data_IF_076015720522
#
_entry.id   IF_076015720522
#
_cell.length_a   1.000
_cell.length_b   1.000
_cell.length_c   1.000
_cell.angle_alpha   90.00
_cell.angle_beta   90.00
_cell.angle_gamma   90.00
#
_symmetry.space_group_name_H-M   'P 1'
#
loop_
_entity.id
_entity.type
_entity.pdbx_description
1 polymer ?
#
# COMPACT_ATOMS: atom_id res chain seq x y z
N UNK A 1 -5.04 17.27 1.86
CA UNK A 1 -3.84 17.56 3.06
C UNK A 1 -3.74 16.21 3.97
N UNK A 2 -3.47 15.58 4.45
CA UNK A 2 -3.11 14.11 5.24
C UNK A 2 -4.01 14.61 6.51
N UNK A 3 -4.70 13.90 6.69
CA UNK A 3 -4.96 14.17 8.25
C UNK A 3 -4.44 13.37 8.64
N UNK A 4 -3.15 13.74 10.02
CA UNK A 4 -2.22 13.42 10.52
C UNK A 4 -2.86 13.40 12.04
N UNK A 5 -3.49 13.71 12.39
CA UNK A 5 -4.58 13.54 13.94
C UNK A 5 -5.14 12.21 13.45
N UNK A 6 -6.04 12.05 12.67
CA UNK A 6 -6.40 10.64 12.64
C UNK A 6 -5.30 9.46 12.35
N UNK A 7 -3.83 10.20 12.20
CA UNK A 7 -3.05 8.81 12.07
C UNK A 7 -2.12 8.70 12.59
N UNK A 8 -2.39 9.71 13.74
CA UNK A 8 -1.28 10.01 15.45
C UNK A 8 -0.73 8.70 15.80
N UNK A 9 -1.48 7.26 16.48
CA UNK A 9 -1.46 6.35 16.61
C UNK A 9 -0.68 5.26 15.50
N UNK A 10 -0.50 5.74 14.39
CA UNK A 10 -0.14 4.61 13.09
C UNK A 10 1.26 5.34 13.40
N UNK A 11 1.22 6.52 12.92
CA UNK A 11 2.66 7.14 13.12
C UNK A 11 3.76 6.95 14.62
N UNK A 12 3.19 6.64 15.26
CA UNK A 12 4.10 6.86 16.80
C UNK A 12 4.21 4.89 16.51
N UNK A 13 3.40 4.33 16.29
CA UNK A 13 3.74 2.56 16.22
C UNK A 13 4.76 2.45 15.19
N UNK A 14 4.64 3.31 13.86
CA UNK A 14 5.96 3.34 12.98
C UNK A 14 7.21 3.88 13.39
N UNK A 15 7.28 5.10 14.09
CA UNK A 15 8.26 5.56 14.99
C UNK A 15 8.83 4.63 15.66
N UNK A 16 8.58 3.98 16.47
CA UNK A 16 8.56 3.00 17.73
C UNK A 16 9.71 1.68 16.82
N UNK A 17 8.51 1.11 15.62
CA UNK A 17 9.40 0.38 15.35
C UNK A 17 10.33 0.59 13.88
N UNK A 18 10.56 1.30 13.56
CA UNK A 18 11.37 2.36 12.59
C UNK A 18 12.52 3.21 13.72
N UNK A 19 12.69 2.79 15.09
CA UNK A 19 13.48 3.44 16.04
C UNK A 19 15.19 3.56 15.21
N UNK A 20 15.47 4.79 15.77
CA UNK A 20 17.20 5.06 14.70
C UNK A 20 17.67 3.88 14.76
N UNK A 21 18.22 3.46 16.16
CA UNK A 21 19.18 2.42 16.71
C UNK A 21 18.78 0.93 15.88
N UNK A 22 17.49 0.46 15.92
CA UNK A 22 17.30 -1.11 15.80
C UNK A 22 16.66 -0.89 13.78
N UNK A 23 16.49 0.26 13.01
CA UNK A 23 16.06 0.44 11.94
C UNK A 23 17.14 -0.50 10.88
N UNK A 24 17.99 -0.13 11.34
CA UNK A 24 19.02 -0.96 10.18
C UNK A 24 19.41 -2.77 10.50
N UNK A 25 18.96 -3.01 11.68
CA UNK A 25 18.75 -4.25 11.67
C UNK A 25 17.03 -5.01 11.71
N UNK A 26 16.14 -4.68 12.07
CA UNK A 26 14.72 -4.91 12.05
C UNK A 26 14.34 -4.25 10.55
N UNK A 27 15.44 -3.77 9.34
CA UNK A 27 14.40 -3.24 8.32
C UNK A 27 13.05 -3.92 8.06
N UNK A 28 13.52 -5.13 7.34
CA UNK A 28 12.90 -5.90 6.25
C UNK A 28 12.01 -7.19 7.13
N UNK A 29 11.82 -7.26 8.64
CA UNK A 29 10.75 -7.67 9.75
C UNK A 29 9.60 -7.36 9.91
N UNK A 30 10.11 -5.89 10.77
CA UNK A 30 9.43 -4.69 11.36
C UNK A 30 9.24 -3.16 10.80
N UNK A 31 10.49 -2.56 10.37
CA UNK A 31 10.03 -1.85 10.27
C UNK A 31 9.73 -1.35 8.76
N UNK A 32 10.25 -1.62 7.55
CA UNK A 32 9.82 -1.70 6.64
C UNK A 32 8.36 -2.23 6.21
N UNK A 33 7.83 -3.42 6.57
CA UNK A 33 6.40 -3.75 6.86
C UNK A 33 5.54 -2.61 6.97
N UNK A 34 5.96 -2.13 8.62
CA UNK A 34 5.48 -1.26 9.29
C UNK A 34 5.03 0.34 8.53
N UNK A 35 6.61 0.79 7.74
CA UNK A 35 6.63 2.51 6.78
C UNK A 35 5.28 2.05 5.46
N UNK A 36 5.37 0.95 5.10
CA UNK A 36 4.90 0.64 3.92
C UNK A 36 3.04 0.47 4.35
N UNK A 37 2.74 -0.29 5.68
CA UNK A 37 1.59 -0.09 5.99
C UNK A 37 0.92 1.06 6.05
N UNK A 38 1.74 2.10 6.76
CA UNK A 38 0.97 3.47 6.94
C UNK A 38 1.35 4.17 5.69
N UNK A 39 2.00 4.26 4.73
CA UNK A 39 1.99 5.22 3.40
C UNK A 39 0.75 4.48 2.91
N UNK A 40 0.65 3.24 2.71
CA UNK A 40 -0.82 2.78 2.15
C UNK A 40 -2.31 3.44 3.15
N UNK A 41 -2.36 2.86 4.10
CA UNK A 41 -3.48 3.77 5.42
C UNK A 41 -3.36 5.17 4.68
N UNK A 42 -2.46 6.24 4.78
CA UNK A 42 -2.49 7.45 4.68
C UNK A 42 -2.92 7.93 3.42
N UNK A 43 -2.62 7.10 2.45
CA UNK A 43 -3.47 7.00 1.11
C UNK A 43 -5.01 6.59 1.01
N UNK A 44 -5.07 5.72 1.53
CA UNK A 44 -6.74 4.68 1.72
C UNK A 44 -7.72 5.71 1.85
N UNK A 45 -6.98 6.39 3.57
CA UNK A 45 -7.80 7.45 4.26
C UNK A 45 -7.53 8.41 3.21
N UNK A 46 -6.97 9.24 2.51
CA UNK A 46 -7.42 10.53 1.90
C UNK A 46 -8.42 10.25 0.19
N UNK A 47 -8.14 8.91 0.24
CA UNK A 47 -8.85 7.89 -1.24
C UNK A 47 -10.49 8.83 -0.59
N UNK A 48 -11.26 8.64 0.43
CA UNK A 48 -12.35 8.35 0.96
C UNK A 48 -12.73 10.44 0.82
N UNK A 49 -11.81 11.27 0.03
CA UNK A 49 -12.15 12.87 0.17
C UNK A 49 -12.08 12.85 -1.31
N UNK A 50 -10.45 12.14 -2.03
CA UNK A 50 -9.99 12.44 -3.29
C UNK A 50 -10.77 11.39 -4.47
N UNK A 51 -11.20 10.50 -4.05
CA UNK A 51 -11.69 9.23 -4.73
C UNK A 51 -10.51 9.06 -5.95
N UNK A 52 -9.25 9.10 -5.39
CA UNK A 52 -8.55 8.23 -6.29
C UNK A 52 -6.85 7.63 -5.27
N UNK A 53 -6.95 6.38 -5.31
CA UNK A 53 -5.75 5.56 -4.63
C UNK A 53 -4.68 5.37 -5.48
N UNK A 54 -3.88 6.15 -6.11
CA UNK A 54 -3.24 6.77 -6.03
C UNK A 54 -2.64 8.68 -5.84
N UNK A 55 -1.66 8.83 -5.50
CA UNK A 55 -0.74 10.45 -5.43
C UNK A 55 -0.21 10.37 -6.51
N UNK A 56 -0.64 11.52 -7.65
CA UNK A 56 0.30 12.64 -8.41
C UNK A 56 1.63 12.43 -8.12
N UNK A 57 2.82 12.46 -9.18
CA UNK A 57 3.87 12.60 -8.70
C UNK A 57 4.32 13.86 -7.47
N UNK A 58 3.91 14.87 -7.77
CA UNK A 58 4.04 16.01 -7.16
C UNK A 58 3.51 15.53 -5.48
N UNK A 59 2.02 15.54 -5.55
CA UNK A 59 1.77 15.41 -4.14
C UNK A 59 2.55 13.67 -3.24
N UNK A 60 2.73 12.93 -4.02
CA UNK A 60 3.61 11.94 -3.50
C UNK A 60 5.13 12.59 -3.12
N UNK A 61 5.39 13.36 -3.66
CA UNK A 61 7.08 13.80 -3.42
C UNK A 61 6.68 14.96 -2.13
N UNK A 62 5.59 15.47 -2.00
CA UNK A 62 5.23 16.79 -0.86
C UNK A 62 4.85 15.52 0.21
N UNK A 63 4.07 14.47 0.18
CA UNK A 63 3.34 13.36 0.99
C UNK A 63 4.35 12.76 1.98
N UNK A 64 5.92 12.23 1.13
CA UNK A 64 6.48 12.15 1.89
C UNK A 64 7.25 13.01 2.58
N UNK A 65 7.57 13.94 2.04
CA UNK A 65 8.10 15.45 2.56
C UNK A 65 7.30 15.31 3.94
N UNK A 66 6.44 15.59 4.26
CA UNK A 66 5.72 15.66 5.44
C UNK A 66 5.72 14.88 6.49
N UNK A 67 5.67 13.21 5.78
CA UNK A 67 5.79 12.01 6.92
C UNK A 67 7.31 12.05 7.52
N UNK A 68 7.89 12.20 6.49
CA UNK A 68 9.69 12.00 7.58
C UNK A 68 9.79 12.51 8.35
N UNK A 69 9.99 13.99 8.56
CA UNK A 69 9.95 14.84 9.66
C UNK A 69 9.41 14.62 10.95
N UNK A 70 8.23 13.96 10.66
CA UNK A 70 7.04 13.69 11.78
C UNK A 70 7.72 12.11 12.40
N UNK A 71 7.88 11.25 11.85
CA UNK A 71 8.73 10.18 11.96
C UNK A 71 10.04 10.25 12.49
N UNK A 72 10.79 11.24 12.07
CA UNK A 72 11.95 11.52 12.53
C UNK A 72 12.01 12.48 14.20
N UNK A 73 10.77 13.02 13.97
CA UNK A 73 10.53 13.72 15.11
C UNK A 73 10.16 12.91 16.21
N UNK A 74 9.53 11.94 15.98
CA UNK A 74 9.03 10.64 16.81
C UNK A 74 10.19 9.95 17.67
N UNK A 75 11.13 9.70 16.92
CA UNK A 75 12.59 8.82 17.13
C UNK A 75 12.86 7.97 16.01
N UNK A 76 12.05 7.88 14.72
CA UNK A 76 12.40 6.59 14.07
C UNK A 76 13.66 7.51 13.32
N UNK A 77 14.82 6.26 11.98
CA UNK A 77 15.77 6.42 11.40
C UNK A 77 15.50 8.23 10.47
N UNK A 78 16.42 8.77 10.69
CA UNK A 78 16.41 9.74 9.36
C UNK A 78 16.66 9.46 7.93
N UNK A 79 17.21 8.17 8.12
CA UNK A 79 17.45 6.98 7.11
C UNK A 79 16.53 6.51 6.49
N UNK A 80 15.42 6.32 6.83
CA UNK A 80 14.24 5.21 6.39
C UNK A 80 13.84 5.08 5.01
N UNK A 81 14.08 6.52 4.11
CA UNK A 81 13.78 6.00 2.62
C UNK A 81 15.27 5.08 2.33
N UNK A 82 15.98 5.57 2.37
CA UNK A 82 17.13 4.31 2.08
C UNK A 82 16.88 3.00 2.68
N UNK A 83 16.94 3.08 4.34
CA UNK A 83 16.36 1.48 5.04
C UNK A 83 15.56 1.22 3.92
N UNK A 84 14.92 1.17 3.75
CA UNK A 84 13.45 0.79 3.28
C UNK A 84 13.37 1.12 1.82
N UNK A 85 14.13 1.25 1.28
CA UNK A 85 14.18 2.24 -0.67
C UNK A 85 12.29 2.74 -1.30
N UNK A 86 12.04 3.39 -0.27
CA UNK A 86 10.94 4.10 -0.55
C UNK A 86 11.28 5.27 -1.25
N UNK A 87 10.58 5.10 -2.44
CA UNK A 87 10.58 6.38 -3.26
C UNK A 87 9.51 6.81 -3.62
N UNK A 88 9.09 8.07 -3.98
CA UNK A 88 7.52 8.77 -4.39
C UNK A 88 7.05 8.08 -5.17
N UNK A 89 7.83 7.43 -6.46
CA UNK A 89 7.28 7.05 -7.19
C UNK A 89 6.15 5.53 -6.41
N UNK A 90 6.91 4.85 -5.54
CA UNK A 90 5.79 3.78 -4.51
C UNK A 90 4.29 4.30 -4.41
N UNK A 91 4.25 5.68 -3.40
CA UNK A 91 2.80 6.33 -3.57
C UNK A 91 1.87 6.68 -5.29
N UNK A 92 2.54 6.74 -6.04
CA UNK A 92 1.40 6.73 -7.44
C UNK A 92 1.15 5.48 -7.54
N UNK A 93 0.37 5.69 -8.71
CA UNK A 93 -0.06 4.47 -9.98
C UNK A 93 1.26 3.75 -10.35
N UNK A 94 2.02 3.70 -10.73
CA UNK A 94 3.42 3.43 -11.21
C UNK A 94 3.06 2.71 -12.34
N UNK A 95 3.01 1.40 -12.38
CA UNK A 95 2.43 0.59 -14.10
C UNK A 95 1.00 0.40 -13.77
N UNK A 96 0.35 0.44 -13.28
CA UNK A 96 -1.17 -0.10 -12.40
C UNK A 96 -1.76 1.15 -13.90
N UNK A 97 -2.91 0.37 -13.77
CA UNK A 97 -3.19 1.38 -15.26
C UNK A 97 -5.06 2.27 -14.63
N UNK A 98 -5.07 1.21 -13.00
CA UNK A 98 -5.99 2.05 -12.83
C UNK A 98 -5.68 2.75 -11.44
N UNK A 99 -6.32 4.07 -11.47
CA UNK A 99 -5.83 5.15 -10.06
C UNK A 99 -7.44 5.13 -9.68
N UNK A 100 -8.59 5.62 -10.22
CA UNK A 100 -10.02 5.93 -9.41
C UNK A 100 -10.86 4.95 -9.03
N UNK A 101 -11.52 5.43 -7.89
CA UNK A 101 -12.27 4.65 -6.75
C UNK A 101 -13.15 4.07 -7.77
N UNK A 102 -14.10 4.73 -8.32
CA UNK A 102 -15.08 4.31 -9.66
C UNK A 102 -14.68 3.47 -10.49
N UNK A 103 -13.49 3.52 -10.91
CA UNK A 103 -12.76 2.43 -11.86
C UNK A 103 -12.52 1.08 -11.05
N UNK A 104 -11.82 1.12 -9.89
CA UNK A 104 -11.48 -0.20 -9.49
C UNK A 104 -12.99 -0.79 -8.77
N UNK A 105 -13.94 -0.05 -8.65
CA UNK A 105 -15.29 -0.68 -7.83
C UNK A 105 -16.32 -1.46 -9.45
N UNK A 106 -15.66 -1.08 -10.67
CA UNK A 106 -16.22 -1.69 -11.86
C UNK A 106 -15.37 -2.60 -12.19
N UNK A 107 -14.41 -3.11 -11.48
CA UNK A 107 -13.27 -4.10 -11.62
C UNK A 107 -13.01 -5.39 -11.45
N UNK A 108 -13.71 -4.58 -9.84
CA UNK A 108 -13.02 -5.70 -9.12
C UNK A 108 -14.22 -6.12 -8.21
N UNK A 109 -14.27 -7.34 -8.01
CA UNK A 109 -15.40 -8.08 -6.93
C UNK A 109 -14.98 -7.51 -5.87
N UNK A 110 -15.84 -6.43 -5.19
CA UNK A 110 -14.74 -5.60 -3.75
C UNK A 110 -15.90 -6.25 -2.86
N UNK A 111 -16.84 -7.31 -2.86
CA UNK A 111 -17.20 -7.92 -1.48
C UNK A 111 -16.77 -9.33 -1.41
N UNK A 112 -16.37 -9.91 -2.53
CA UNK A 112 -14.99 -10.72 -2.12
C UNK A 112 -13.58 -10.59 -1.58
N UNK A 113 -13.27 -9.62 -1.79
CA UNK A 113 -11.85 -8.87 -1.39
C UNK A 113 -12.16 -8.73 -0.06
N UNK A 114 -13.28 -7.98 0.35
CA UNK A 114 -13.39 -7.75 2.22
C UNK A 114 -13.75 -8.54 2.60
N UNK A 115 -14.27 -9.78 2.20
CA UNK A 115 -15.41 -10.75 3.04
C UNK A 115 -13.60 -11.54 3.48
N UNK A 116 -12.78 -11.55 2.30
CA UNK A 116 -11.59 -11.88 2.88
C UNK A 116 -10.63 -11.69 3.55
N UNK A 117 -10.93 -10.38 3.88
CA UNK A 117 -9.60 -9.44 4.14
C UNK A 117 -10.10 -8.52 5.44
N UNK A 118 -11.45 -8.55 5.49
CA UNK A 118 -12.10 -7.88 6.70
C UNK A 118 -11.48 -7.86 8.31
N UNK A 119 -11.15 -9.73 8.34
CA UNK A 119 -10.58 -10.12 9.90
C UNK A 119 -9.37 -11.04 9.33
N UNK A 120 -7.85 -10.73 9.46
CA UNK A 120 -6.87 -11.62 9.66
C UNK A 120 -6.48 -11.98 10.82
N UNK A 121 -6.58 -13.49 10.83
CA UNK A 121 -5.59 -14.44 11.37
C UNK A 121 -4.31 -14.13 11.13
N UNK A 122 -3.39 -14.11 11.25
CA UNK A 122 -2.05 -13.95 10.49
C UNK A 122 -1.44 -15.45 10.87
N UNK A 123 -1.68 -16.10 11.47
CA UNK A 123 -1.40 -17.41 11.57
C UNK A 123 -2.42 -18.49 10.05
N UNK A 124 -3.39 -18.34 10.12
CA UNK A 124 -4.63 -18.61 9.09
C UNK A 124 -4.04 -18.07 7.89
N UNK A 125 -3.83 -16.88 7.71
CA UNK A 125 -3.48 -16.40 6.71
C UNK A 125 -1.66 -16.68 6.06
N UNK A 126 -0.72 -16.74 6.58
CA UNK A 126 0.91 -17.80 6.50
C UNK A 126 -0.08 -19.01 5.94
N UNK A 127 -0.55 -20.03 6.44
CA UNK A 127 -1.26 -21.25 5.65
C UNK A 127 -1.82 -20.88 4.51
N UNK A 128 -2.86 -20.40 4.18
CA UNK A 128 -4.01 -20.25 3.38
C UNK A 128 -4.08 -18.80 2.58
N UNK A 129 -3.27 -17.98 2.99
CA UNK A 129 -3.03 -16.91 2.22
C UNK A 129 -4.79 -16.19 1.75
N UNK A 130 -5.68 -16.56 2.37
CA UNK A 130 -7.04 -15.96 1.84
C UNK A 130 -6.89 -14.43 0.89
N UNK A 131 -6.44 -13.99 1.99
CA UNK A 131 -6.46 -12.15 1.62
C UNK A 131 -5.51 -12.51 0.69
N UNK A 132 -4.39 -12.48 0.98
CA UNK A 132 -3.35 -12.25 -0.47
C UNK A 132 -3.64 -12.44 -1.49
N UNK A 133 -4.57 -13.88 -1.78
CA UNK A 133 -5.13 -14.53 -2.75
C UNK A 133 -5.88 -13.59 -3.25
N UNK A 134 -7.18 -13.03 -2.58
CA UNK A 134 -7.93 -12.02 -3.32
C UNK A 134 -7.14 -11.09 -3.92
N UNK A 135 -6.28 -10.46 -3.05
CA UNK A 135 -5.39 -9.01 -3.47
C UNK A 135 -5.06 -9.35 -4.64
N UNK A 136 -4.42 -10.31 -4.90
CA UNK A 136 -3.42 -10.90 -6.12
C UNK A 136 -4.45 -11.05 -7.37
N UNK A 137 -5.83 -11.68 -6.98
CA UNK A 137 -6.69 -12.00 -8.28
C UNK A 137 -7.17 -10.25 -8.98
N UNK A 138 -8.20 -9.69 -7.53
CA UNK A 138 -7.70 -8.11 -8.23
C UNK A 138 -6.97 -7.56 -8.52
N UNK A 139 -5.61 -7.39 -8.17
CA UNK A 139 -5.02 -7.01 -9.14
C UNK A 139 -4.60 -7.36 -10.54
N UNK A 140 -4.60 -8.82 -10.83
CA UNK A 140 -4.20 -9.17 -12.08
C UNK A 140 -5.78 -8.63 -12.84
N UNK A 141 -6.88 -8.74 -12.18
CA UNK A 141 -8.01 -8.50 -13.22
C UNK A 141 -7.75 -6.35 -13.26
N UNK A 142 -7.06 -5.82 -12.60
CA UNK A 142 -6.77 -4.74 -12.58
C UNK A 142 -5.40 -4.27 -13.78
N UNK A 143 -4.51 -5.27 -13.75
CA UNK A 143 -3.47 -5.35 -14.70
C UNK A 143 -4.10 -5.64 -15.98
N UNK A 144 -4.78 -6.35 -15.98
CA UNK A 144 -5.70 -6.84 -17.15
C UNK A 144 -6.37 -5.55 -18.55
N UNK A 145 -6.47 -4.45 -17.43
CA UNK A 145 -7.45 -3.26 -17.63
C UNK A 145 -6.53 -2.58 -19.14
N UNK A 146 -6.55 -2.75 -20.37
CA UNK A 146 -5.65 -1.89 -20.77
C UNK A 146 -4.89 -2.67 -21.75
N UNK A 147 -4.78 -4.11 -21.40
CA UNK A 147 -3.55 -4.84 -22.12
C UNK A 147 -4.59 -5.43 -23.55
N UNK A 148 -5.88 -5.38 -23.36
CA UNK A 148 -6.43 -5.36 -24.52
C UNK A 148 -6.13 -5.03 -25.94
N UNK A 149 -4.99 -3.71 -25.95
CA UNK A 149 -4.61 -3.00 -26.90
C UNK A 149 -3.33 -3.53 -27.19
N UNK A 150 -2.55 -4.40 -26.31
CA UNK A 150 -1.23 -4.90 -27.11
C UNK A 150 -1.32 -6.43 -26.60
N UNK A 151 -2.13 -6.96 -27.77
CA UNK A 151 -1.21 -8.22 -27.83
C UNK A 151 -0.59 -8.46 -28.75
N UNK A 152 1.18 -8.24 -28.27
CA UNK A 152 2.10 -8.82 -29.21
C UNK A 152 3.03 -10.10 -28.02
N UNK A 153 2.60 -10.86 -28.45
CA UNK A 153 3.32 -12.22 -27.49
C UNK A 153 4.90 -12.15 -27.69
N UNK A 154 5.73 -11.81 -26.87
CA UNK A 154 7.21 -11.69 -26.81
C UNK A 154 7.87 -11.79 -25.44
N UNK A 155 8.66 -12.69 -25.39
CA UNK A 155 9.31 -13.26 -24.08
C UNK A 155 9.76 -12.32 -23.16
N UNK A 156 9.92 -10.97 -23.21
CA UNK A 156 9.98 -9.87 -22.55
C UNK A 156 8.65 -9.36 -21.79
N UNK A 157 7.83 -9.97 -22.03
CA UNK A 157 6.50 -9.29 -20.91
C UNK A 157 6.22 -9.96 -19.86
N UNK A 158 6.89 -11.13 -19.19
CA UNK A 158 6.44 -11.93 -18.37
C UNK A 158 6.95 -10.69 -16.92
N UNK A 159 8.26 -9.85 -17.32
CA UNK A 159 8.75 -9.18 -15.93
C UNK A 159 7.70 -8.12 -15.74
N UNK A 160 7.56 -7.27 -16.92
CA UNK A 160 6.43 -6.14 -16.97
C UNK A 160 5.34 -6.43 -16.58
N UNK A 161 4.43 -7.48 -16.56
CA UNK A 161 3.24 -8.29 -16.30
C UNK A 161 3.41 -8.36 -14.62
N UNK A 162 4.66 -9.18 -14.19
CA UNK A 162 4.32 -9.24 -12.94
C UNK A 162 4.59 -7.78 -11.88
N UNK A 163 5.47 -6.89 -12.64
CA UNK A 163 6.04 -5.92 -11.89
C UNK A 163 4.62 -4.91 -12.17
N UNK A 164 3.89 -5.06 -12.76
CA UNK A 164 2.23 -4.47 -13.02
C UNK A 164 1.26 -4.91 -12.27
N UNK A 165 1.35 -6.28 -11.95
CA UNK A 165 0.41 -6.80 -10.78
C UNK A 165 0.80 -6.45 -9.26
N UNK A 166 2.03 -6.40 -9.07
CA UNK A 166 2.66 -5.93 -7.84
C UNK A 166 2.31 -4.59 -7.74
N UNK A 167 2.26 -3.57 -8.90
CA UNK A 167 2.05 -2.32 -8.30
C UNK A 167 0.76 -1.98 -8.21
N UNK A 168 -0.29 -2.71 -9.09
CA UNK A 168 -1.68 -3.27 -8.96
C UNK A 168 -2.09 -3.80 -7.48
N UNK A 169 -1.58 -4.30 -6.90
CA UNK A 169 -1.98 -4.74 -5.65
C UNK A 169 -1.81 -3.70 -4.68
N UNK A 170 -0.71 -2.59 -4.51
CA UNK A 170 -0.78 -1.53 -3.94
C UNK A 170 -1.67 -0.74 -3.78
N UNK A 171 -2.53 -0.64 -5.07
CA UNK A 171 -3.60 0.08 -5.56
C UNK A 171 -4.68 -0.95 -4.44
N UNK A 172 -5.06 -2.16 -4.39
CA UNK A 172 -5.74 -2.73 -3.84
C UNK A 172 -6.02 -2.98 -2.08
N UNK A 173 -4.60 -2.67 -1.75
CA UNK A 173 -3.99 -2.53 -0.77
C UNK A 173 -4.84 -0.93 -0.14
N UNK A 174 -4.59 0.00 -0.69
CA UNK A 174 -5.13 1.13 -0.67
C UNK A 174 -6.51 1.48 -0.33
N UNK A 175 -7.27 0.76 -1.53
CA UNK A 175 -8.52 0.65 -1.17
C UNK A 175 -9.10 0.19 -0.22
N UNK A 176 -8.76 -1.38 0.30
CA UNK A 176 -8.79 -1.66 1.91
C UNK A 176 -8.86 -0.61 2.85
N UNK A 177 -7.70 -0.18 2.60
CA UNK A 177 -7.42 0.79 3.78
C UNK A 177 -8.54 2.04 3.78
N UNK A 178 -8.69 2.49 2.91
CA UNK A 178 -9.83 3.01 2.36
C UNK A 178 -11.49 2.48 2.91
N UNK A 179 -11.68 1.31 3.20
CA UNK A 179 -12.73 0.80 4.00
C UNK A 179 -12.90 0.57 5.37
N UNK A 180 -11.93 0.68 5.84
CA UNK A 180 -11.15 0.40 7.26
C UNK A 180 -11.03 1.73 8.09
N UNK A 181 -11.31 1.82 9.16
CA UNK A 181 -10.53 2.72 9.81
C UNK A 181 -9.19 2.17 10.39
N UNK A 182 -8.51 2.95 10.66
CA UNK A 182 -6.95 3.17 10.38
C UNK A 182 -6.28 2.10 11.55
N UNK A 183 -6.47 2.29 12.41
CA UNK A 183 -6.50 1.23 13.44
C UNK A 183 -6.91 -0.74 13.29
N UNK A 184 -7.74 -0.81 12.22
CA UNK A 184 -8.22 -2.00 11.93
C UNK A 184 -7.70 -1.75 10.89
N UNK A 185 -7.27 -0.92 10.01
CA UNK A 185 -6.34 -1.13 8.47
C UNK A 185 -4.86 -1.40 8.70
N UNK A 186 -4.38 -0.97 9.92
CA UNK A 186 -3.17 -1.64 10.04
C UNK A 186 -2.90 -2.89 10.74
N UNK A 187 -3.62 -3.20 11.24
CA UNK A 187 -4.20 -5.00 11.42
C UNK A 187 -3.96 -5.91 10.71
N UNK A 188 -4.86 -5.07 9.63
CA UNK A 188 -5.35 -6.23 8.51
C UNK A 188 -3.86 -6.05 7.36
N UNK A 189 -3.11 -5.14 7.29
CA UNK A 189 -2.38 -5.08 6.10
C UNK A 189 -0.73 -5.41 6.49
N UNK A 190 -0.63 -5.33 7.82
CA UNK A 190 0.29 -5.80 8.75
C UNK A 190 0.23 -7.10 8.88
N UNK A 191 -0.93 -8.40 8.87
CA UNK A 191 -1.01 -9.21 8.87
C UNK A 191 -0.97 -10.37 7.18
N UNK A 192 -0.53 -9.50 6.18
CA UNK A 192 -0.44 -10.06 5.13
C UNK A 192 1.25 -10.20 4.81
#
# INVERSE_FOLDING_TARGET
MLNFTAAESLMSVTSIDCWSTFAPLLANVICCPQLEATLTILIGQTSKYIDVLALNGTLAKDCLSDVEPILVGQGASNTLRQICAIRSSNLTEASCPVKGVNEFLSTVDTPKVLAACEKIDPVKECCEQTCQNAISEAATKLASKGSDLLSLDGPNILPEHSTRIDDCKSIVMRWLASKFDPSHAKKVLRGL
#
